data_IF_895400202961
#
_entry.id   IF_895400202961
#
_cell.length_a   1.000
_cell.length_b   1.000
_cell.length_c   1.000
_cell.angle_alpha   90.00
_cell.angle_beta   90.00
_cell.angle_gamma   90.00
#
_symmetry.space_group_name_H-M   'P 1'
#
loop_
_entity.id
_entity.type
_entity.pdbx_description
1 polymer ?
#
# COMPACT_ATOMS: atom_id res chain seq x y z
N UNK A 1 17.73 3.07 -14.77
CA UNK A 1 16.57 3.30 -13.96
C UNK A 1 15.51 4.44 -14.52
N UNK A 2 14.70 4.57 -14.83
CA UNK A 2 14.12 5.75 -15.34
C UNK A 2 14.33 7.10 -14.36
N UNK A 3 14.73 8.25 -14.97
CA UNK A 3 15.07 9.42 -14.45
C UNK A 3 13.84 9.92 -13.00
N UNK A 4 12.15 9.67 -13.89
CA UNK A 4 11.05 10.00 -12.76
C UNK A 4 11.05 9.22 -11.32
N UNK A 5 11.88 7.90 -11.47
CA UNK A 5 11.25 6.87 -10.74
C UNK A 5 12.80 7.06 -9.69
N UNK A 6 13.82 7.51 -9.79
CA UNK A 6 14.92 7.69 -9.66
C UNK A 6 14.81 9.01 -8.45
N UNK A 7 14.09 10.44 -9.54
CA UNK A 7 13.87 11.38 -8.50
C UNK A 7 12.91 11.21 -7.52
N UNK A 8 11.47 10.61 -8.30
CA UNK A 8 10.39 10.36 -6.91
C UNK A 8 11.24 9.53 -5.91
N UNK A 9 12.01 8.64 -5.59
CA UNK A 9 12.83 7.79 -4.81
C UNK A 9 13.84 8.59 -3.69
N UNK A 10 14.16 9.73 -4.24
CA UNK A 10 15.17 10.65 -3.57
C UNK A 10 13.87 11.87 -2.95
N UNK A 11 12.95 12.05 -3.28
CA UNK A 11 12.11 13.31 -2.51
C UNK A 11 12.65 14.29 -3.76
N UNK A 12 12.62 14.28 -4.71
CA UNK A 12 13.19 15.58 -5.65
C UNK A 12 11.90 16.25 -6.09
N UNK A 13 10.65 16.67 -5.55
CA UNK A 13 9.88 16.94 -6.08
C UNK A 13 9.60 18.01 -7.50
N UNK A 14 10.52 19.27 -7.40
CA UNK A 14 11.10 19.93 -8.88
C UNK A 14 11.19 19.30 -9.84
N UNK A 15 12.37 18.11 -9.68
CA UNK A 15 12.65 17.61 -10.69
C UNK A 15 11.09 16.31 -11.57
N UNK A 16 10.12 15.88 -10.42
CA UNK A 16 9.53 14.85 -10.70
C UNK A 16 8.57 16.30 -11.01
N UNK A 17 8.18 17.13 -11.15
CA UNK A 17 7.68 17.84 -11.69
C UNK A 17 7.87 18.46 -13.10
N UNK A 18 9.02 18.63 -13.25
CA UNK A 18 9.82 19.39 -14.98
C UNK A 18 9.61 17.88 -15.44
N UNK A 19 10.06 16.73 -14.83
CA UNK A 19 9.91 15.52 -15.74
C UNK A 19 8.42 15.27 -16.60
N UNK A 20 7.34 15.23 -15.58
CA UNK A 20 6.13 15.10 -15.86
C UNK A 20 5.57 15.90 -16.52
N UNK A 21 5.73 17.32 -16.36
CA UNK A 21 5.79 18.49 -17.89
C UNK A 21 5.74 18.28 -19.17
N UNK A 22 7.25 17.31 -18.82
CA UNK A 22 7.77 17.13 -20.64
C UNK A 22 6.89 16.19 -21.19
N UNK A 23 5.99 15.34 -20.48
CA UNK A 23 5.13 14.48 -20.90
C UNK A 23 5.59 12.84 -20.73
N UNK A 24 6.61 12.30 -19.95
CA UNK A 24 7.17 10.90 -19.74
C UNK A 24 6.02 10.11 -19.13
N UNK A 25 6.33 8.73 -19.74
CA UNK A 25 5.25 8.28 -19.14
C UNK A 25 5.39 8.48 -17.11
N UNK A 26 4.68 8.29 -16.88
CA UNK A 26 4.22 8.23 -15.26
C UNK A 26 4.72 7.09 -14.53
N UNK A 27 4.13 6.03 -15.83
CA UNK A 27 4.15 4.69 -15.37
C UNK A 27 4.83 3.84 -15.60
N UNK A 28 6.05 4.63 -16.08
CA UNK A 28 7.34 3.68 -15.96
C UNK A 28 7.98 3.16 -15.23
N UNK A 29 8.16 1.64 -15.41
CA UNK A 29 8.63 0.57 -14.73
C UNK A 29 10.47 0.67 -14.37
N UNK A 30 10.85 -0.39 -12.92
CA UNK A 30 11.86 -0.14 -13.11
C UNK A 30 12.35 -1.63 -13.61
N UNK A 31 13.69 -1.98 -13.16
CA UNK A 31 13.47 -3.83 -13.03
C UNK A 31 13.19 -4.76 -12.74
N UNK A 32 12.48 -4.53 -11.27
CA UNK A 32 11.90 -4.68 -10.26
C UNK A 32 9.82 -4.48 -10.24
N UNK A 33 9.86 -4.21 -11.54
CA UNK A 33 8.64 -3.26 -12.03
C UNK A 33 8.11 -2.48 -11.02
N UNK A 34 8.63 -1.46 -10.33
CA UNK A 34 8.42 -0.99 -8.74
C UNK A 34 8.02 0.81 -10.22
N UNK A 35 6.76 1.35 -9.88
CA UNK A 35 7.00 2.63 -10.42
C UNK A 35 7.86 3.78 -8.94
N UNK A 36 7.30 5.20 -9.87
CA UNK A 36 7.86 6.34 -8.88
C UNK A 36 6.90 6.02 -8.06
N UNK A 37 5.22 6.15 -8.07
CA UNK A 37 4.34 6.19 -7.35
C UNK A 37 4.74 5.17 -6.19
N UNK A 38 4.82 4.18 -6.25
CA UNK A 38 5.84 2.87 -5.33
C UNK A 38 6.69 3.27 -4.33
N UNK A 39 7.73 4.17 -5.08
CA UNK A 39 8.84 4.01 -4.32
C UNK A 39 8.44 5.68 -3.42
N UNK A 40 7.79 6.69 -4.25
CA UNK A 40 7.34 7.64 -2.83
C UNK A 40 6.97 7.13 -2.12
N UNK A 41 5.99 6.78 -2.49
CA UNK A 41 4.49 6.05 -1.31
C UNK A 41 5.11 4.72 -0.06
N UNK A 42 6.37 4.05 -0.51
CA UNK A 42 7.37 3.74 0.39
C UNK A 42 8.15 4.74 1.43
N UNK A 43 8.48 5.49 0.76
CA UNK A 43 9.47 6.66 1.10
C UNK A 43 8.53 7.81 2.18
N UNK A 44 6.69 7.71 1.92
CA UNK A 44 5.82 8.89 2.19
C UNK A 44 6.13 10.23 1.88
N UNK A 45 7.06 10.24 0.46
CA UNK A 45 6.80 11.35 -0.14
C UNK A 45 5.62 11.98 -0.35
N UNK A 46 4.52 12.96 0.11
CA UNK A 46 3.27 13.25 0.20
C UNK A 46 3.04 13.85 -1.34
N UNK A 47 3.96 14.72 -1.49
CA UNK A 47 3.57 15.78 -1.98
C UNK A 47 4.13 14.97 -3.65
N UNK A 48 5.16 14.19 -3.54
CA UNK A 48 5.33 13.82 -4.63
C UNK A 48 4.23 12.45 -4.86
N UNK A 49 3.88 12.00 -3.95
CA UNK A 49 2.29 10.96 -4.59
C UNK A 49 1.53 12.05 -4.52
N UNK A 50 1.05 12.80 -4.21
CA UNK A 50 -0.18 13.76 -4.62
C UNK A 50 -0.09 13.87 -6.37
N UNK A 51 1.25 14.28 -6.91
CA UNK A 51 1.85 14.89 -7.94
C UNK A 51 1.57 13.81 -9.40
N UNK A 52 1.71 12.49 -8.86
CA UNK A 52 1.50 11.45 -9.62
C UNK A 52 0.84 11.17 -9.66
N UNK A 53 -0.88 11.02 -8.56
CA UNK A 53 -1.79 10.79 -8.65
C UNK A 53 -2.19 11.58 -9.65
N UNK A 54 -1.99 12.70 -9.33
CA UNK A 54 -2.93 14.03 -10.14
C UNK A 54 -2.30 13.91 -11.82
N UNK A 55 -1.29 13.64 -12.29
CA UNK A 55 -0.88 13.21 -13.31
C UNK A 55 -1.49 11.32 -14.01
N UNK A 56 -2.11 10.96 -13.07
CA UNK A 56 -2.63 10.08 -13.57
C UNK A 56 -2.46 8.94 -13.29
N UNK A 57 -0.90 8.40 -12.32
CA UNK A 57 -0.51 7.43 -12.69
C UNK A 57 -1.30 6.19 -11.66
N UNK A 58 -1.11 5.03 -12.36
CA UNK A 58 -1.86 3.96 -12.70
C UNK A 58 -1.71 3.16 -10.72
N UNK A 59 -2.35 3.38 -10.05
CA UNK A 59 -2.39 3.04 -8.72
C UNK A 59 -2.59 1.71 -8.09
N UNK A 60 -2.78 0.58 -8.98
CA UNK A 60 -2.86 -0.91 -9.21
C UNK A 60 -1.73 -1.43 -9.52
N UNK A 61 -1.04 -0.96 -9.70
CA UNK A 61 0.31 -1.66 -10.37
C UNK A 61 1.04 -2.49 -9.24
N UNK A 62 1.67 -3.53 -9.66
CA UNK A 62 2.14 -4.23 -8.17
C UNK A 62 3.78 -4.71 -9.39
N UNK A 63 4.57 -4.51 -7.90
CA UNK A 63 6.12 -4.65 -8.41
C UNK A 63 6.45 -6.03 -8.85
N UNK A 64 7.58 -6.25 -9.08
CA UNK A 64 8.21 -7.54 -8.94
C UNK A 64 9.46 -7.42 -8.17
N UNK A 65 9.42 -7.76 -6.71
CA UNK A 65 10.39 -8.36 -5.44
C UNK A 65 11.18 -9.47 -6.10
N UNK A 66 12.58 -9.61 -6.45
CA UNK A 66 12.56 -10.78 -6.42
C UNK A 66 12.05 -11.90 -7.21
N UNK A 67 11.93 -11.53 -8.32
CA UNK A 67 11.30 -12.61 -8.94
C UNK A 67 9.64 -13.28 -8.73
N UNK A 68 9.02 -12.54 -7.54
CA UNK A 68 7.49 -12.77 -6.89
C UNK A 68 6.86 -11.06 -7.17
N UNK A 69 5.31 -11.38 -7.32
CA UNK A 69 4.71 -10.30 -7.62
C UNK A 69 4.74 -9.28 -5.99
N UNK A 70 4.59 -8.31 -6.47
CA UNK A 70 4.71 -7.29 -5.39
C UNK A 70 3.69 -6.20 -5.06
N UNK A 71 4.11 -5.82 -3.50
CA UNK A 71 3.21 -4.61 -3.52
C UNK A 71 2.56 -3.46 -4.15
N UNK A 72 1.62 -2.82 -3.94
CA UNK A 72 1.36 -1.51 -4.52
C UNK A 72 2.02 -0.92 -4.21
N UNK A 73 1.20 0.85 -3.87
CA UNK A 73 1.42 1.79 -4.02
C UNK A 73 0.80 2.01 -2.06
N UNK A 74 -0.29 1.03 -2.33
CA UNK A 74 -0.98 1.42 -0.95
C UNK A 74 -0.23 0.62 0.10
N UNK A 75 0.17 -0.87 -0.32
CA UNK A 75 0.74 -1.52 0.84
C UNK A 75 1.87 -1.49 0.84
N UNK A 76 3.00 -0.56 0.05
CA UNK A 76 4.09 -0.01 0.80
C UNK A 76 3.60 1.30 1.48
N UNK A 77 2.87 2.27 1.08
CA UNK A 77 2.50 3.09 2.24
C UNK A 77 1.78 2.89 3.63
N UNK A 78 1.12 1.93 3.75
CA UNK A 78 0.56 0.77 4.68
C UNK A 78 1.99 0.21 5.87
N UNK A 79 2.91 -0.53 4.66
CA UNK A 79 4.10 -1.36 5.23
C UNK A 79 4.59 -0.40 6.23
N UNK A 80 4.94 0.83 5.76
CA UNK A 80 5.70 1.97 5.99
C UNK A 80 5.25 2.83 7.17
N UNK A 81 4.06 2.87 7.36
CA UNK A 81 2.84 3.60 8.00
C UNK A 81 2.65 5.50 7.96
N UNK A 82 3.02 5.33 6.47
CA UNK A 82 2.71 6.46 6.38
C UNK A 82 1.11 7.02 5.77
N UNK A 83 0.79 7.19 6.97
CA UNK A 83 -0.82 7.24 7.06
C UNK A 83 -1.81 8.64 5.94
N UNK A 84 -1.26 9.76 5.49
CA UNK A 84 -1.20 10.50 4.94
C UNK A 84 -1.03 10.21 3.65
N UNK A 85 -0.52 9.58 2.65
CA UNK A 85 -0.09 8.75 1.63
C UNK A 85 -0.98 7.82 1.54
N UNK A 86 -1.13 6.72 2.40
CA UNK A 86 -2.77 5.88 2.62
C UNK A 86 -4.35 6.85 2.21
N UNK A 87 -4.01 7.74 3.32
CA UNK A 87 -5.17 8.54 2.73
C UNK A 87 -5.61 8.84 1.10
N UNK A 88 -3.97 9.59 0.87
CA UNK A 88 -4.22 10.31 -0.52
C UNK A 88 -4.71 9.23 -1.50
N UNK A 89 -3.66 8.07 -1.59
CA UNK A 89 -4.47 7.14 -2.30
C UNK A 89 -5.67 6.30 -2.49
N UNK A 90 -5.96 6.27 -0.97
CA UNK A 90 -7.29 5.93 -0.87
C UNK A 90 -8.87 6.85 -1.50
N UNK A 91 -8.30 7.62 -1.46
CA UNK A 91 -9.56 9.29 -1.35
C UNK A 91 -8.87 8.94 -3.00
N UNK A 92 -7.76 8.71 -3.87
CA UNK A 92 -7.55 8.40 -4.98
C UNK A 92 -8.58 7.24 -5.89
N UNK A 93 -8.76 6.16 -4.94
CA UNK A 93 -10.03 5.17 -5.82
C UNK A 93 -9.10 3.72 -5.93
N UNK A 94 -8.04 3.71 -5.57
CA UNK A 94 -6.92 2.65 -5.54
C UNK A 94 -7.92 1.59 -4.80
N UNK A 95 -7.28 0.44 -5.29
CA UNK A 95 -8.20 -1.30 -4.78
C UNK A 95 -7.57 -1.44 -3.31
N UNK A 96 -8.49 -1.53 -2.80
CA UNK A 96 -7.91 -1.87 -1.05
C UNK A 96 -7.36 -3.32 -0.79
N UNK A 97 -8.19 -4.18 -1.79
CA UNK A 97 -8.35 -5.69 -1.42
C UNK A 97 -7.48 -6.60 -2.51
N UNK A 98 -6.16 -5.86 -3.20
CA UNK A 98 -5.04 -6.55 -3.80
C UNK A 98 -4.55 -7.17 -2.76
N UNK A 99 -4.00 -8.07 -2.97
CA UNK A 99 -3.27 -9.45 -2.53
C UNK A 99 -1.64 -9.23 -2.81
N UNK A 100 -0.65 -9.38 -2.13
CA UNK A 100 0.48 -9.12 -2.50
C UNK A 100 0.98 -10.44 -3.18
N UNK A 101 1.80 -11.04 -3.75
CA UNK A 101 2.12 -12.12 -4.21
C UNK A 101 3.69 -12.62 -3.45
N UNK A 102 3.99 -11.69 -2.33
CA UNK A 102 5.51 -11.66 -2.16
C UNK A 102 6.11 -13.21 -1.36
N UNK A 103 6.76 -13.54 -1.65
CA UNK A 103 7.23 -14.57 -0.92
C UNK A 103 6.93 -14.97 0.22
N UNK A 104 7.20 -13.92 1.09
CA UNK A 104 6.67 -14.31 2.57
C UNK A 104 5.72 -13.28 3.49
N UNK A 105 4.72 -12.86 2.67
CA UNK A 105 3.59 -12.22 2.51
C UNK A 105 2.58 -12.12 1.61
N UNK A 106 2.66 -13.42 1.29
CA UNK A 106 1.87 -14.19 -0.04
C UNK A 106 0.28 -13.88 0.29
N UNK A 107 -0.45 -13.63 -0.02
CA UNK A 107 -1.88 -12.60 -0.08
C UNK A 107 -2.06 -11.87 0.78
N UNK A 108 -0.93 -11.06 1.36
CA UNK A 108 -0.82 -9.70 1.94
C UNK A 108 -1.77 -8.52 1.63
N UNK A 109 -3.20 -7.92 2.43
CA UNK A 109 -3.07 -6.97 1.64
C UNK A 109 -2.59 -5.47 2.35
N UNK A 110 -3.14 -4.46 1.84
CA UNK A 110 -2.96 -3.47 2.63
C UNK A 110 -3.07 -3.53 3.98
N UNK A 111 -4.68 -3.70 4.57
CA UNK A 111 -5.12 -3.99 5.53
C UNK A 111 -4.31 -5.10 6.81
N UNK A 112 -4.03 -5.79 5.84
CA UNK A 112 -3.06 -7.17 6.69
C UNK A 112 -2.01 -6.37 6.61
N UNK A 113 -1.12 -5.78 5.93
CA UNK A 113 0.08 -5.19 6.85
C UNK A 113 0.12 -4.06 7.51
N UNK A 114 -0.97 -3.29 7.73
CA UNK A 114 -1.29 -2.23 8.71
C UNK A 114 -1.89 -2.95 9.93
N UNK A 115 -2.47 -3.91 10.25
CA UNK A 115 -2.95 -5.08 11.29
C UNK A 115 -1.56 -5.48 11.86
N UNK A 116 -0.86 -6.12 11.00
CA UNK A 116 0.56 -6.57 11.24
C UNK A 116 1.61 -5.80 12.03
N UNK A 117 1.60 -4.50 11.94
CA UNK A 117 2.55 -3.46 11.99
C UNK A 117 1.83 -2.57 13.31
N UNK A 118 1.03 -3.15 13.78
CA UNK A 118 -0.11 -2.16 14.52
C UNK A 118 -0.20 -0.81 14.60
N UNK A 119 -0.64 -0.49 13.29
CA UNK A 119 -0.86 0.91 12.87
C UNK A 119 -2.64 1.57 12.95
N UNK A 120 -2.98 1.43 14.10
CA UNK A 120 -4.04 1.83 14.36
C UNK A 120 -5.34 2.66 13.70
N UNK A 121 -4.33 3.80 13.20
CA UNK A 121 -5.05 4.88 12.44
C UNK A 121 -5.16 4.65 10.59
N UNK A 122 -3.95 3.60 10.06
CA UNK A 122 -3.95 3.20 8.69
C UNK A 122 -4.79 2.01 8.83
N UNK A 123 -5.25 1.20 9.86
CA UNK A 123 -6.47 0.46 9.90
C UNK A 123 -7.32 0.80 10.00
N UNK A 124 -8.31 1.54 10.97
CA UNK A 124 -9.26 2.82 10.91
C UNK A 124 -9.47 3.40 9.59
N UNK A 125 -8.53 4.18 8.98
CA UNK A 125 -8.97 4.65 7.59
C UNK A 125 -8.98 3.61 6.71
N UNK A 126 -8.44 2.43 6.35
CA UNK A 126 -8.68 1.21 5.28
C UNK A 126 -10.76 0.85 5.54
N UNK A 127 -10.62 0.83 7.19
CA UNK A 127 -11.84 -0.10 7.36
C UNK A 127 -13.23 1.37 7.13
N UNK A 128 -12.94 2.26 7.40
CA UNK A 128 -13.99 3.54 6.95
C UNK A 128 -13.82 3.77 5.44
N UNK A 129 -13.06 3.31 4.76
CA UNK A 129 -12.95 3.36 2.97
C UNK A 129 -13.83 1.40 2.42
N UNK A 130 -13.52 0.99 3.42
CA UNK A 130 -14.76 -0.01 2.57
C UNK A 130 -13.56 -1.42 2.39
N UNK A 131 -12.54 -1.71 3.13
CA UNK A 131 -11.46 -2.44 2.97
C UNK A 131 -12.13 -3.82 3.56
N UNK A 132 -11.94 -4.92 2.79
CA UNK A 132 -12.75 -6.36 3.09
C UNK A 132 -11.78 -6.90 3.97
N UNK A 133 -12.20 -6.94 5.75
CA UNK A 133 -11.60 -7.44 6.92
C UNK A 133 -11.66 -8.91 6.40
N UNK A 134 -11.65 -9.29 5.96
CA UNK A 134 -12.23 -11.01 6.02
C UNK A 134 -11.81 -11.63 5.09
N UNK A 135 -10.46 -11.20 4.13
CA UNK A 135 -9.75 -11.90 3.08
C UNK A 135 -8.23 -12.24 4.01
N UNK A 136 -8.32 -13.54 3.72
CA UNK A 136 -7.24 -13.91 4.63
C UNK A 136 -6.11 -14.55 3.65
N UNK A 137 -4.43 -14.28 4.07
CA UNK A 137 -3.26 -14.34 3.51
C UNK A 137 -2.92 -16.02 2.79
N UNK A 138 -2.33 -16.19 2.32
CA UNK A 138 -1.84 -17.10 1.11
C UNK A 138 -0.84 -18.30 2.35
N UNK A 139 -0.55 -17.77 3.04
CA UNK A 139 0.39 -18.64 3.51
C UNK A 139 -0.02 -19.17 5.10
N UNK A 140 -0.50 -18.87 5.73
CA UNK A 140 -1.51 -19.02 7.20
C UNK A 140 -2.85 -19.43 7.35
N UNK A 141 -3.26 -18.67 6.18
CA UNK A 141 -4.73 -18.52 5.97
C UNK A 141 -5.23 -17.51 6.99
N UNK A 142 -4.60 -16.65 7.60
CA UNK A 142 -4.74 -15.34 8.36
C UNK A 142 -5.28 -14.20 7.89
N UNK A 143 -6.57 -14.08 9.02
CA UNK A 143 -7.05 -12.18 8.29
C UNK A 143 -6.36 -11.21 9.09
N UNK A 144 -6.80 -10.00 8.50
CA UNK A 144 -6.19 -9.29 9.93
C UNK A 144 -6.72 -9.44 11.30
N UNK A 145 -7.62 -9.24 11.55
CA UNK A 145 -8.07 -10.01 13.12
C UNK A 145 -6.80 -10.92 13.98
N UNK A 146 -7.06 -12.13 12.93
CA UNK A 146 -5.76 -13.28 13.30
C UNK A 146 -4.57 -12.18 13.81
N UNK A 147 -3.76 -11.67 12.72
CA UNK A 147 -2.43 -11.38 12.81
C UNK A 147 -2.48 -10.35 14.26
N UNK A 148 -3.36 -9.13 13.98
CA UNK A 148 -3.96 -8.24 15.14
C UNK A 148 -3.70 -9.04 16.57
N UNK A 149 -4.51 -9.78 16.79
CA UNK A 149 -4.91 -10.96 18.05
C UNK A 149 -3.16 -11.41 18.71
N UNK A 150 -2.81 -12.05 17.62
CA UNK A 150 -1.63 -12.83 18.24
C UNK A 150 -0.46 -11.87 17.93
N UNK A 151 -0.11 -10.16 17.45
CA UNK A 151 0.76 -9.61 17.72
C UNK A 151 -0.11 -8.53 18.93
N UNK A 152 -1.01 -8.76 19.63
CA UNK A 152 -1.35 -8.29 20.93
C UNK A 152 -1.61 -6.70 20.37
N UNK A 153 -2.50 -6.58 19.37
CA UNK A 153 -2.81 -4.83 18.50
C UNK A 153 -4.36 -5.35 19.21
N UNK A 154 -4.70 -5.02 20.34
CA UNK A 154 -5.97 -4.83 20.76
C UNK A 154 -7.09 -3.80 20.33
N UNK A 155 -6.65 -2.46 20.00
CA UNK A 155 -7.34 -1.64 19.50
C UNK A 155 -7.57 -1.98 18.26
N UNK A 156 -6.74 -2.59 17.18
CA UNK A 156 -7.01 -2.85 15.62
C UNK A 156 -8.11 -3.97 15.89
N UNK A 157 -7.48 -5.13 16.88
CA UNK A 157 -8.85 -6.04 17.20
C UNK A 157 -10.39 -5.32 17.17
N UNK A 158 -10.45 -4.50 17.83
CA UNK A 158 -11.71 -3.89 18.59
C UNK A 158 -12.18 -3.18 17.17
N UNK A 159 -11.64 -2.53 16.24
CA UNK A 159 -11.72 -2.16 15.28
C UNK A 159 -11.77 -2.82 13.76
N UNK A 160 -11.69 -3.96 14.08
CA UNK A 160 -12.22 -4.86 12.88
C UNK A 160 -13.20 -6.19 13.58
N UNK A 161 -13.31 -6.23 14.74
CA UNK A 161 -14.76 -6.73 15.10
C UNK A 161 -15.95 -5.79 15.09
N UNK A 162 -15.81 -4.16 15.43
CA UNK A 162 -16.57 -3.26 15.06
C UNK A 162 -17.16 -3.35 13.41
N UNK A 163 -16.37 -3.68 12.58
CA UNK A 163 -16.47 -3.56 11.30
C UNK A 163 -16.75 -4.97 10.46
N UNK A 164 -17.36 -6.01 11.44
CA UNK A 164 -18.10 -7.47 11.17
C UNK A 164 -16.59 -8.34 10.80
N UNK A 165 -15.65 -8.47 11.37
CA UNK A 165 -14.58 -9.69 11.00
C UNK A 165 -14.75 -10.66 11.33
N UNK A 166 -15.34 -11.97 10.69
CA UNK A 166 -15.25 -12.86 11.40
C UNK A 166 -14.37 -14.12 12.55
N UNK A 167 -15.19 -13.95 13.34
CA UNK A 167 -14.62 -14.23 14.51
C UNK A 167 -14.30 -15.75 14.69
N UNK A 168 -15.18 -16.91 13.74
CA UNK A 168 -15.16 -18.11 13.12
C UNK A 168 -14.12 -18.23 12.44
N UNK A 169 -13.07 -17.47 11.89
CA UNK A 169 -11.87 -18.11 10.73
C UNK A 169 -11.07 -18.77 11.72
N UNK A 170 -10.76 -20.43 11.28
CA UNK A 170 -10.24 -21.33 11.61
C UNK A 170 -8.91 -20.97 10.38
#
# INVERSE_FOLDING_TARGET
MSGLIDQASRGNLKAVRDLINTGVNVDVQDKQRRTALMLSSQKGYLDIVKTLVNAGAALNLQGNERGYGGNTALMYACRHRHLEVVKTLVNAGTNLNLQSDQWDCKGYTALIYAAYDGCQEIVKALVDAGANVNIKDELDKRTALIISSEKSHLEIVKVLIDAGADLNVQ
#
